data_IF_142140973344
#
_entry.id   IF_142140973344
#
_cell.length_a   1.000
_cell.length_b   1.000
_cell.length_c   1.000
_cell.angle_alpha   90.00
_cell.angle_beta   90.00
_cell.angle_gamma   90.00
#
_symmetry.space_group_name_H-M   'P 1'
#
loop_
_entity.id
_entity.type
_entity.pdbx_description
1 polymer ?
#
# COMPACT_ATOMS: atom_id res chain seq x y z
N UNK A 1 -15.70 30.87 4.05
CA UNK A 1 -16.11 30.08 2.98
C UNK A 1 -16.70 29.06 3.78
N UNK A 2 -18.10 28.61 3.42
CA UNK A 2 -18.80 27.06 4.20
C UNK A 2 -18.65 25.45 3.38
N UNK A 3 -18.07 25.35 4.34
CA UNK A 3 -17.21 23.87 3.23
C UNK A 3 -18.19 23.48 2.57
N UNK A 4 -18.70 22.93 1.43
CA UNK A 4 -19.70 22.35 1.01
C UNK A 4 -18.80 20.80 0.98
N UNK A 5 -19.85 19.66 1.68
CA UNK A 5 -19.13 18.57 1.78
C UNK A 5 -19.16 17.68 0.75
N UNK A 6 -17.79 17.74 0.12
CA UNK A 6 -17.48 16.60 -1.24
C UNK A 6 -18.01 15.48 -1.42
N UNK A 7 -19.43 15.35 -1.21
CA UNK A 7 -20.36 13.17 -1.41
C UNK A 7 -20.64 13.49 -2.51
N UNK A 8 -20.85 13.94 -3.19
CA UNK A 8 -21.22 14.29 -4.60
C UNK A 8 -20.25 13.67 -5.66
N UNK A 9 -19.91 12.59 -6.17
CA UNK A 9 -19.45 11.63 -7.29
C UNK A 9 -20.00 11.67 -8.39
N UNK A 10 -20.38 12.89 -9.69
CA UNK A 10 -20.67 12.74 -10.77
C UNK A 10 -19.85 11.59 -12.10
N UNK A 11 -20.45 10.84 -12.37
CA UNK A 11 -20.15 10.14 -13.35
C UNK A 11 -18.50 8.97 -12.72
N UNK A 12 -19.02 8.64 -12.16
CA UNK A 12 -18.32 7.96 -11.06
C UNK A 12 -18.29 6.72 -11.79
N UNK A 13 -19.25 5.94 -12.08
CA UNK A 13 -19.38 4.26 -12.69
C UNK A 13 -18.87 4.37 -13.91
N UNK A 14 -19.33 5.41 -15.15
CA UNK A 14 -18.71 5.35 -16.20
C UNK A 14 -17.13 5.68 -16.58
N UNK A 15 -16.62 6.49 -15.03
CA UNK A 15 -15.14 6.69 -15.25
C UNK A 15 -14.47 5.76 -14.20
N UNK A 16 -15.21 5.03 -13.43
CA UNK A 16 -14.57 3.23 -13.37
C UNK A 16 -14.11 2.16 -14.90
N UNK A 17 -15.37 2.24 -15.59
CA UNK A 17 -15.62 1.39 -16.47
C UNK A 17 -14.66 1.76 -17.47
N UNK A 18 -14.58 3.54 -17.80
CA UNK A 18 -13.69 3.82 -18.72
C UNK A 18 -11.95 3.50 -18.47
N UNK A 19 -12.00 3.81 -17.39
CA UNK A 19 -10.74 3.55 -17.02
C UNK A 19 -10.14 1.84 -16.59
N UNK A 20 -11.01 0.67 -16.38
CA UNK A 20 -10.89 -0.43 -16.39
C UNK A 20 -10.84 -1.21 -17.62
N UNK A 21 -11.88 -0.61 -18.34
CA UNK A 21 -11.43 -0.87 -19.92
C UNK A 21 -10.15 -0.82 -20.71
N UNK A 22 -9.59 0.58 -20.15
CA UNK A 22 -8.15 1.38 -20.66
C UNK A 22 -7.11 -0.03 -20.17
N UNK A 23 -7.21 -0.23 -18.59
CA UNK A 23 -6.18 -0.83 -18.26
C UNK A 23 -5.99 -2.35 -18.75
N UNK A 24 -7.39 -3.15 -18.96
CA UNK A 24 -7.30 -4.36 -19.74
C UNK A 24 -7.06 -4.37 -20.94
N UNK A 25 -7.69 -3.04 -22.22
CA UNK A 25 -6.38 -3.69 -23.02
C UNK A 25 -5.33 -3.01 -23.32
N UNK A 26 -4.81 -1.91 -22.67
CA UNK A 26 -3.31 -1.15 -22.56
C UNK A 26 -2.78 -2.08 -21.88
N UNK A 27 -2.89 -3.09 -21.22
CA UNK A 27 -2.11 -3.52 -19.62
C UNK A 27 -1.17 -4.72 -20.54
N UNK A 28 -0.93 -5.59 -19.38
CA UNK A 28 -0.32 -5.05 -18.18
C UNK A 28 -0.33 -4.48 -17.47
N UNK A 29 -0.38 -3.74 -17.11
CA UNK A 29 0.06 -2.38 -15.88
C UNK A 29 0.86 -2.92 -14.67
N UNK A 30 1.82 -2.58 -14.16
CA UNK A 30 2.15 -3.27 -13.11
C UNK A 30 1.85 -2.22 -12.05
N UNK A 31 1.50 -0.62 -11.65
CA UNK A 31 1.10 -0.19 -11.65
C UNK A 31 0.05 1.02 -11.12
N UNK A 32 -0.10 1.99 -10.53
CA UNK A 32 -1.01 2.98 -10.54
C UNK A 32 -0.13 4.40 -10.14
N UNK A 33 -0.48 5.48 -10.63
CA UNK A 33 0.22 6.74 -10.07
C UNK A 33 -1.06 7.65 -10.56
N UNK A 34 -1.25 8.27 -9.17
CA UNK A 34 -2.53 9.08 -8.99
C UNK A 34 -2.26 10.38 -8.12
N UNK A 35 -2.69 11.58 -8.70
CA UNK A 35 -2.56 12.63 -7.93
C UNK A 35 -4.05 13.74 -7.83
N UNK A 36 -4.28 13.81 -6.72
CA UNK A 36 -5.54 14.12 -5.91
C UNK A 36 -6.93 13.69 -6.69
N UNK A 37 -7.60 13.84 -6.90
CA UNK A 37 -8.64 12.63 -7.37
C UNK A 37 -8.28 11.53 -8.30
N UNK A 38 -7.05 11.92 -8.80
CA UNK A 38 -6.42 10.46 -9.26
C UNK A 38 -6.17 9.69 -8.45
N UNK A 39 -5.79 9.77 -7.82
CA UNK A 39 -5.24 9.01 -6.62
C UNK A 39 -6.58 8.49 -5.53
N UNK A 40 -7.20 9.54 -5.49
CA UNK A 40 -9.02 8.80 -4.95
C UNK A 40 -9.62 7.53 -5.82
N UNK A 41 -9.50 8.07 -7.60
CA UNK A 41 -9.83 6.61 -7.73
C UNK A 41 -9.00 5.29 -8.62
N UNK A 42 -7.79 5.71 -7.88
CA UNK A 42 -6.55 4.76 -8.44
C UNK A 42 -6.74 3.84 -6.42
N UNK A 43 -7.25 4.18 -5.49
CA UNK A 43 -6.91 3.51 -4.54
C UNK A 43 -8.75 2.72 -4.52
N UNK A 44 -9.58 3.59 -4.77
CA UNK A 44 -10.88 2.64 -4.80
C UNK A 44 -10.81 1.57 -5.73
N UNK A 45 -10.20 1.31 -7.34
CA UNK A 45 -10.05 0.44 -8.08
C UNK A 45 -9.13 -0.45 -7.27
N UNK A 46 -8.08 -0.03 -6.68
CA UNK A 46 -6.86 -1.15 -6.14
C UNK A 46 -7.84 -2.01 -4.96
N UNK A 47 -8.65 -1.44 -4.06
CA UNK A 47 -9.62 -1.53 -3.09
C UNK A 47 -10.50 -3.06 -3.82
N UNK A 48 -11.01 -2.20 -4.54
CA UNK A 48 -12.07 -3.13 -5.68
C UNK A 48 -11.31 -4.56 -6.20
N UNK A 49 -10.51 -4.32 -6.69
CA UNK A 49 -9.61 -5.53 -7.31
C UNK A 49 -9.21 -6.34 -6.38
N UNK A 50 -9.11 -6.06 -4.98
CA UNK A 50 -8.62 -7.02 -3.76
C UNK A 50 -9.68 -7.59 -3.79
N UNK A 51 -11.47 -7.24 -3.43
CA UNK A 51 -12.53 -7.35 -3.74
C UNK A 51 -13.11 -8.52 -4.34
N UNK A 52 -12.39 -8.34 -5.85
CA UNK A 52 -12.54 -9.45 -7.01
C UNK A 52 -13.85 -8.61 -7.66
N UNK A 53 -14.07 -7.36 -7.45
CA UNK A 53 -15.33 -6.24 -8.31
C UNK A 53 -14.89 -6.01 -9.38
N UNK A 54 -13.93 -4.96 -9.49
CA UNK A 54 -12.55 -4.61 -10.90
C UNK A 54 -11.82 -5.35 -11.12
N UNK A 55 -11.70 -5.46 -12.30
CA UNK A 55 -10.14 -5.61 -12.87
C UNK A 55 -9.78 -6.84 -12.69
N UNK A 56 -11.03 -8.21 -13.14
CA UNK A 56 -10.87 -9.56 -12.97
C UNK A 56 -9.76 -10.26 -13.53
N UNK A 57 -9.72 -9.72 -14.97
CA UNK A 57 -9.07 -10.33 -16.09
C UNK A 57 -7.24 -9.56 -15.98
N UNK A 58 -7.02 -8.65 -15.03
CA UNK A 58 -5.59 -7.93 -15.25
C UNK A 58 -4.66 -8.57 -14.11
N UNK A 59 -3.70 -8.85 -14.18
CA UNK A 59 -3.18 -9.80 -12.70
C UNK A 59 -3.12 -8.48 -11.74
N UNK A 60 -2.85 -8.48 -10.06
CA UNK A 60 -2.47 -7.95 -9.10
C UNK A 60 -2.14 -7.07 -9.57
N UNK A 61 -2.61 -5.58 -9.32
CA UNK A 61 -1.57 -4.57 -9.28
C UNK A 61 -0.06 -4.34 -8.33
N UNK A 62 0.86 -4.91 -8.82
CA UNK A 62 2.05 -4.53 -7.86
C UNK A 62 2.17 -2.90 -7.08
N UNK A 63 2.00 -2.10 -7.44
CA UNK A 63 2.28 -0.65 -6.94
C UNK A 63 1.72 0.51 -7.00
N UNK A 64 1.45 1.28 -5.98
CA UNK A 64 0.91 2.79 -6.21
C UNK A 64 1.45 3.64 -5.52
N UNK A 65 1.32 4.91 -6.24
CA UNK A 65 2.37 6.32 -6.17
C UNK A 65 0.94 6.96 -5.94
N UNK A 66 0.59 7.40 -4.65
CA UNK A 66 -0.34 8.23 -4.41
C UNK A 66 -0.04 9.99 -3.99
N UNK A 67 -0.52 11.16 -5.07
CA UNK A 67 0.22 12.16 -4.34
C UNK A 67 -1.44 12.80 -3.95
N UNK A 68 -1.30 13.43 -2.66
CA UNK A 68 -2.28 14.13 -2.03
C UNK A 68 -3.95 13.48 -2.46
N UNK A 69 -3.48 12.47 -2.31
CA UNK A 69 -4.78 11.19 -2.34
C UNK A 69 -5.75 11.32 -1.25
N UNK A 70 -6.72 10.95 -1.09
CA UNK A 70 -7.75 10.83 0.19
C UNK A 70 -9.06 9.57 -0.47
N UNK A 71 -9.69 8.98 1.06
CA UNK A 71 -10.70 7.57 0.97
C UNK A 71 -11.64 8.74 0.16
N UNK A 72 -12.36 7.64 -0.39
CA UNK A 72 -14.03 8.18 -0.57
C UNK A 72 -14.35 8.48 0.85
N UNK A 73 -15.30 9.48 0.79
CA UNK A 73 -16.49 10.01 1.78
C UNK A 73 -17.86 8.67 2.16
N UNK A 74 -18.17 8.42 0.78
CA UNK A 74 -19.17 7.40 0.51
C UNK A 74 -18.67 6.27 1.40
N UNK A 75 -19.60 6.14 2.18
CA UNK A 75 -19.96 4.99 3.48
C UNK A 75 -19.48 3.59 2.57
N UNK A 76 -21.03 3.42 1.42
CA UNK A 76 -20.62 2.09 0.47
C UNK A 76 -19.57 1.97 -0.19
N UNK A 77 -19.14 3.06 -0.63
CA UNK A 77 -17.69 2.47 -1.24
C UNK A 77 -16.64 1.88 -0.01
N UNK A 78 -16.65 3.01 1.09
CA UNK A 78 -15.66 2.85 1.95
C UNK A 78 -15.85 1.21 2.77
N UNK A 79 -16.80 0.56 2.89
CA UNK A 79 -16.72 -0.87 3.27
C UNK A 79 -16.95 -2.02 2.19
N UNK A 80 -17.10 -1.74 0.87
CA UNK A 80 -15.97 -2.64 0.11
C UNK A 80 -14.63 -2.33 -0.23
N UNK A 81 -14.09 -0.81 -0.20
CA UNK A 81 -12.88 -0.41 -1.11
C UNK A 81 -11.94 -0.51 0.07
N UNK A 82 -11.94 -0.42 0.98
CA UNK A 82 -11.38 -0.55 2.45
C UNK A 82 -11.47 -1.36 3.37
N UNK A 83 -12.89 -2.52 3.19
CA UNK A 83 -12.66 -3.39 4.23
C UNK A 83 -12.08 -4.21 4.74
N UNK A 84 -10.57 -4.30 4.23
CA UNK A 84 -9.01 -4.60 4.75
C UNK A 84 -8.16 -4.01 3.87
N UNK A 85 -7.43 -4.09 4.40
CA UNK A 85 -5.75 -3.27 4.39
C UNK A 85 -5.62 -3.74 2.67
N UNK A 86 -5.14 -3.08 2.02
CA UNK A 86 -4.56 -2.98 0.51
C UNK A 86 -3.35 -3.55 1.17
N UNK A 87 -3.05 -4.57 0.15
CA UNK A 87 -1.62 -5.34 0.25
C UNK A 87 -0.66 -4.27 -0.62
N UNK A 88 -1.18 -4.10 -1.93
CA UNK A 88 -0.15 -3.23 -2.67
C UNK A 88 0.67 -2.30 -2.22
N UNK A 89 1.59 -2.63 -2.54
CA UNK A 89 3.29 -1.99 -2.14
C UNK A 89 2.64 -0.38 -2.47
N UNK A 90 2.33 0.36 -1.56
CA UNK A 90 2.26 2.05 -1.91
C UNK A 90 3.35 2.85 -0.47
N UNK A 91 3.54 4.20 -1.91
CA UNK A 91 4.15 5.52 -1.59
C UNK A 91 3.33 6.40 -1.56
N UNK A 92 3.01 7.36 -0.25
CA UNK A 92 2.39 8.16 -0.29
C UNK A 92 2.67 10.14 -0.34
N UNK A 93 3.26 10.70 -1.09
CA UNK A 93 3.24 12.49 -0.69
C UNK A 93 2.26 12.74 -0.66
N UNK A 94 2.54 13.70 0.33
CA UNK A 94 1.99 14.70 1.49
C UNK A 94 2.17 15.44 1.70
N UNK A 95 1.66 16.82 1.33
CA UNK A 95 2.32 17.82 1.57
C UNK A 95 1.59 18.72 2.78
N UNK A 96 2.88 19.51 3.71
CA UNK A 96 2.73 19.73 4.75
C UNK A 96 1.59 21.07 5.00
N UNK A 97 1.20 21.88 3.91
CA UNK A 97 0.52 22.70 3.63
C UNK A 97 -0.78 22.43 3.12
N UNK A 98 -1.04 21.06 2.63
CA UNK A 98 -2.35 20.80 1.68
C UNK A 98 -3.26 21.02 2.54
N UNK A 99 -4.35 21.31 2.31
CA UNK A 99 -5.44 21.43 2.95
C UNK A 99 -6.22 19.91 3.30
N UNK A 100 -5.92 18.82 2.43
CA UNK A 100 -5.98 17.51 2.59
C UNK A 100 -5.02 16.52 3.18
N UNK A 101 -4.20 17.40 4.00
CA UNK A 101 -2.96 16.35 5.03
C UNK A 101 -3.76 15.70 5.68
N UNK A 102 -4.49 15.87 5.85
CA UNK A 102 -4.88 15.12 7.60
C UNK A 102 -5.86 13.84 6.16
N UNK A 103 -6.58 14.01 5.67
CA UNK A 103 -7.44 12.89 4.68
C UNK A 103 -5.94 11.94 3.88
N UNK A 104 -5.09 12.45 3.69
CA UNK A 104 -4.42 11.92 2.98
C UNK A 104 -3.42 10.89 3.54
N UNK A 105 -3.14 11.25 4.86
CA UNK A 105 -2.63 10.42 5.93
C UNK A 105 -3.79 9.23 6.12
N UNK A 106 -5.25 9.53 6.24
CA UNK A 106 -6.45 9.11 6.45
C UNK A 106 -6.31 7.97 5.68
N UNK A 107 -5.94 8.04 4.26
CA UNK A 107 -5.91 7.07 2.95
C UNK A 107 -4.75 6.50 2.86
N UNK A 108 -3.67 6.66 3.58
CA UNK A 108 -1.94 5.92 3.68
C UNK A 108 -2.58 5.02 4.65
N UNK A 109 -3.17 5.10 6.05
CA UNK A 109 -3.36 4.10 6.38
C UNK A 109 -4.00 2.67 6.36
N UNK A 110 -4.98 2.66 5.23
CA UNK A 110 -5.46 1.73 4.76
C UNK A 110 -4.42 0.41 4.14
N UNK A 111 -3.71 1.02 3.92
CA UNK A 111 -2.62 0.39 3.22
C UNK A 111 -1.79 -0.63 3.65
N UNK A 112 -0.71 -1.44 3.51
CA UNK A 112 0.12 -2.47 4.35
C UNK A 112 1.13 -2.24 4.34
N UNK A 113 1.92 -1.01 5.02
CA UNK A 113 3.17 -0.92 5.23
C UNK A 113 3.41 0.40 4.41
N UNK A 114 3.37 1.24 4.12
CA UNK A 114 2.89 2.53 3.76
C UNK A 114 4.20 3.23 3.41
N UNK A 115 4.88 3.66 1.99
CA UNK A 115 5.93 4.45 2.56
C UNK A 115 5.18 6.18 2.64
N UNK A 116 5.52 7.15 3.25
CA UNK A 116 5.09 8.20 3.49
C UNK A 116 5.55 9.34 3.25
N UNK A 117 5.90 10.14 2.49
CA UNK A 117 7.11 11.14 2.14
C UNK A 117 6.49 12.46 2.13
N UNK A 118 6.94 13.49 2.89
CA UNK A 118 6.48 14.65 3.55
C UNK A 118 6.87 15.54 2.94
N UNK A 119 6.00 17.08 1.95
CA UNK A 119 6.76 17.62 1.59
C UNK A 119 6.53 19.05 1.71
N UNK A 120 7.13 20.24 1.45
CA UNK A 120 6.64 21.36 2.44
C UNK A 120 5.54 21.91 1.65
N UNK A 121 5.25 21.57 0.40
CA UNK A 121 4.43 22.24 -0.33
C UNK A 121 3.00 21.71 -0.09
N UNK A 122 1.77 23.11 -0.78
CA UNK A 122 0.63 22.07 -0.57
C UNK A 122 0.15 21.36 -1.30
N UNK A 123 -1.44 21.43 -1.88
CA UNK A 123 -1.37 20.20 -3.18
C UNK A 123 -1.45 20.36 -4.39
N UNK A 124 0.24 19.78 -4.55
CA UNK A 124 0.73 19.54 -5.95
C UNK A 124 1.61 18.54 -6.01
N UNK A 125 1.42 18.25 -7.21
CA UNK A 125 2.73 16.99 -7.45
C UNK A 125 4.43 17.76 -7.11
N UNK A 126 4.66 17.28 -5.46
CA UNK A 126 5.98 17.92 -5.49
C UNK A 126 7.27 17.30 -6.57
N UNK A 127 8.09 18.77 -6.51
CA UNK A 127 9.51 18.22 -7.17
C UNK A 127 10.41 17.67 -5.39
N UNK A 128 10.74 16.61 -6.07
CA UNK A 128 11.80 15.78 -4.88
C UNK A 128 13.15 16.34 -4.38
N UNK A 129 13.47 16.58 -2.98
CA UNK A 129 14.89 16.57 -2.51
C UNK A 129 15.67 15.42 -2.91
N UNK A 130 16.78 15.77 -2.09
CA UNK A 130 17.81 14.48 -2.44
C UNK A 130 17.02 13.16 -1.25
N UNK A 131 16.55 13.92 -0.46
CA UNK A 131 16.23 12.82 1.11
C UNK A 131 15.10 11.97 0.42
N UNK A 132 14.32 12.65 -0.08
CA UNK A 132 12.57 12.32 -0.97
C UNK A 132 13.13 11.20 -2.02
N UNK A 133 13.98 11.81 -3.09
CA UNK A 133 14.87 10.96 -3.60
C UNK A 133 14.83 9.65 -3.64
N UNK A 134 16.01 9.78 -2.35
CA UNK A 134 16.76 8.92 -2.00
C UNK A 134 15.59 7.71 -1.56
N UNK A 135 14.79 7.80 -0.44
CA UNK A 135 13.40 7.25 0.04
C UNK A 135 12.79 6.73 -1.04
N UNK A 136 12.50 7.21 -1.84
CA UNK A 136 11.73 6.38 -2.86
C UNK A 136 12.45 5.46 -3.76
N UNK A 137 13.81 5.73 -3.57
CA UNK A 137 14.67 5.00 -4.80
C UNK A 137 14.76 3.83 -3.44
N UNK A 138 15.13 3.82 -2.41
CA UNK A 138 15.37 2.67 -1.36
C UNK A 138 13.86 1.76 -1.67
N UNK A 139 12.68 2.58 -2.06
CA UNK A 139 11.62 1.89 -1.52
C UNK A 139 11.37 1.04 -3.22
N UNK A 140 11.93 1.26 -4.44
CA UNK A 140 11.79 0.38 -5.55
C UNK A 140 12.53 0.22 -5.78
N UNK A 141 13.76 -0.15 -4.84
CA UNK A 141 14.61 -1.40 -4.83
C UNK A 141 14.01 -2.65 -4.50
N UNK A 142 13.35 -2.49 -3.11
CA UNK A 142 12.67 -3.07 -2.17
C UNK A 142 11.78 -3.91 -3.42
N UNK A 143 10.98 -3.25 -4.34
CA UNK A 143 9.84 -3.33 -5.15
C UNK A 143 10.74 -4.45 -6.20
N UNK A 144 11.88 -4.18 -7.00
CA UNK A 144 12.50 -5.12 -7.55
C UNK A 144 13.07 -6.27 -7.09
N UNK A 145 13.96 -6.41 -5.63
CA UNK A 145 14.47 -7.46 -5.03
C UNK A 145 13.70 -8.38 -5.00
N UNK A 146 12.12 -8.15 -4.17
CA UNK A 146 11.02 -8.94 -4.06
C UNK A 146 10.55 -9.70 -5.41
N UNK A 147 10.69 -9.30 -6.79
CA UNK A 147 11.00 -10.19 -7.76
C UNK A 147 11.43 -11.67 -8.30
N UNK A 148 12.55 -11.40 -7.84
CA UNK A 148 13.91 -12.51 -7.80
C UNK A 148 12.85 -14.02 -7.30
N UNK A 149 12.24 -14.21 -6.71
CA UNK A 149 11.65 -15.05 -5.60
C UNK A 149 10.66 -16.04 -6.34
N UNK A 150 9.60 -15.37 -7.64
CA UNK A 150 8.97 -15.98 -8.26
C UNK A 150 9.09 -17.66 -9.15
N UNK A 151 10.07 -17.81 -9.00
CA UNK A 151 10.51 -19.54 -9.69
C UNK A 151 10.53 -20.49 -9.04
N UNK A 152 9.59 -21.19 -9.22
CA UNK A 152 9.62 -22.33 -8.80
C UNK A 152 11.02 -22.81 -7.88
N UNK A 153 10.37 -23.22 -6.65
CA UNK A 153 11.44 -24.10 -5.71
C UNK A 153 10.07 -24.74 -4.80
N UNK A 154 10.17 -25.69 -4.76
CA UNK A 154 9.25 -26.42 -3.40
C UNK A 154 9.74 -26.02 -2.72
N UNK A 155 8.96 -25.89 -1.51
CA UNK A 155 9.07 -25.94 -0.08
C UNK A 155 10.00 -26.36 0.86
N UNK A 156 11.32 -26.29 1.17
CA UNK A 156 12.13 -27.03 1.68
C UNK A 156 12.05 -26.22 2.99
N UNK A 157 10.90 -26.86 4.00
CA UNK A 157 11.04 -26.80 5.68
C UNK A 157 12.08 -27.12 6.06
N UNK A 158 13.12 -26.43 6.71
CA UNK A 158 13.88 -26.67 8.20
C UNK A 158 14.78 -25.00 8.32
N UNK A 159 14.30 -24.14 8.78
CA UNK A 159 15.25 -23.19 9.31
C UNK A 159 14.39 -22.92 10.93
N UNK A 160 13.08 -22.72 10.88
CA UNK A 160 12.36 -22.50 11.97
C UNK A 160 12.80 -23.42 12.98
N UNK A 161 12.15 -24.83 12.77
CA UNK A 161 12.06 -25.57 13.51
C UNK A 161 13.90 -26.06 14.61
N UNK A 162 14.83 -25.60 13.41
CA UNK A 162 16.23 -25.71 14.10
C UNK A 162 16.62 -24.37 14.78
N UNK A 163 15.77 -23.25 15.16
CA UNK A 163 16.09 -22.21 16.15
C UNK A 163 15.62 -22.84 17.29
N UNK A 164 14.52 -23.51 17.40
CA UNK A 164 13.22 -23.58 18.65
C UNK A 164 13.81 -24.60 18.97
N UNK A 165 14.42 -25.81 18.46
CA UNK A 165 15.20 -26.47 19.15
C UNK A 165 16.69 -26.35 20.19
N UNK A 166 17.19 -25.32 19.58
CA UNK A 166 18.66 -24.73 19.71
C UNK A 166 18.01 -24.01 21.09
N UNK A 167 16.84 -23.26 21.28
CA UNK A 167 16.69 -22.40 22.05
C UNK A 167 15.91 -23.20 23.42
N UNK A 168 15.59 -24.28 23.13
CA UNK A 168 14.52 -25.02 24.35
C UNK A 168 16.20 -25.83 25.00
N UNK A 169 16.96 -26.48 24.19
CA UNK A 169 17.98 -26.96 25.18
C UNK A 169 19.17 -26.33 25.13
N UNK A 170 19.10 -24.79 25.15
CA UNK A 170 19.75 -23.86 25.50
C UNK A 170 18.93 -23.09 27.43
N UNK A 171 17.64 -23.28 27.24
CA UNK A 171 17.28 -23.26 28.65
C UNK A 171 16.98 -24.46 29.54
N UNK A 172 17.41 -26.06 28.58
CA UNK A 172 17.25 -26.95 29.78
C UNK A 172 18.64 -26.34 30.34
N UNK A 173 19.86 -26.57 29.92
CA UNK A 173 20.69 -26.44 30.33
C UNK A 173 21.44 -25.26 31.06
N UNK A 174 20.63 -24.29 31.08
CA UNK A 174 20.33 -23.32 32.19
C UNK A 174 19.59 -23.11 33.53
N UNK A 175 18.32 -24.00 33.51
CA UNK A 175 17.56 -24.48 34.90
C UNK A 175 18.44 -25.33 35.32
N UNK A 176 19.23 -26.71 34.48
CA UNK A 176 19.96 -27.50 35.74
C UNK A 176 21.57 -26.82 36.43
N UNK A 177 21.72 -25.72 36.16
CA UNK A 177 22.93 -24.74 36.76
C UNK A 177 22.44 -24.56 38.16
N UNK A 178 20.86 -24.06 37.98
CA UNK A 178 20.80 -23.34 39.29
C UNK A 178 19.74 -24.65 40.56
N UNK A 179 20.39 -25.86 40.74
CA UNK A 179 20.20 -26.71 41.39
C UNK A 179 21.39 -27.11 42.60
N UNK A 180 22.39 -27.00 42.24
CA UNK A 180 23.30 -27.38 43.00
C UNK A 180 24.18 -25.99 43.99
N UNK A 181 23.49 -25.87 44.69
CA UNK A 181 24.44 -25.18 46.34
C UNK A 181 23.28 -25.38 47.05
N UNK A 182 23.57 -26.38 47.69
CA UNK A 182 23.15 -26.82 49.52
C UNK A 182 23.70 -25.32 50.00
#
# INVERSE_FOLDING_TARGET
MRWQDFTEYKNLEECIDYVCNYITTNGPFHGLLGFSQGAVLSALLLGYQAQGKVLREHPPIKMFVSISGTKFKDESICEVAYKHKIKVKSVHFIGEKDWLKLPSQQLASVFHQPLIIRHPQGHTVPRLDESATKELQCWVDTILSSRGHDGDSEVKESVIDKVDERIENQIMKEENKCIDVV
#
